data_IF_429106566229
#
_entry.id   IF_429106566229
#
_cell.length_a   1.000
_cell.length_b   1.000
_cell.length_c   1.000
_cell.angle_alpha   90.00
_cell.angle_beta   90.00
_cell.angle_gamma   90.00
#
_symmetry.space_group_name_H-M   'P 1'
#
loop_
_entity.id
_entity.type
_entity.pdbx_description
1 polymer ?
#
# COMPACT_ATOMS: atom_id res chain seq x y z
N UNK A 1 -9.20 20.91 2.34
CA UNK A 1 -8.13 20.05 2.77
C UNK A 1 -7.46 19.57 1.17
N UNK A 2 -6.59 20.33 1.12
CA UNK A 2 -5.70 20.02 -0.46
C UNK A 2 -5.49 18.42 -0.50
N UNK A 3 -4.98 17.48 -1.86
CA UNK A 3 -4.70 16.43 -2.08
C UNK A 3 -3.35 15.90 -1.30
N UNK A 4 -2.74 16.97 -1.53
CA UNK A 4 -1.08 16.63 -0.45
C UNK A 4 -1.54 16.12 0.89
N UNK A 5 -2.01 17.39 1.43
CA UNK A 5 -2.40 17.29 2.88
C UNK A 5 -3.24 15.93 3.25
N UNK A 6 -3.65 14.99 2.38
CA UNK A 6 -4.44 14.08 2.26
C UNK A 6 -3.49 12.54 2.24
N UNK A 7 -2.84 12.85 1.17
CA UNK A 7 -1.45 11.44 0.58
C UNK A 7 -0.41 11.58 1.93
N UNK A 8 -0.45 13.17 2.70
CA UNK A 8 0.71 12.90 3.79
C UNK A 8 0.26 13.00 4.62
N UNK A 9 -1.15 12.81 5.28
CA UNK A 9 -1.50 11.95 6.65
C UNK A 9 -1.41 10.68 6.26
N UNK A 10 -1.69 9.93 4.89
CA UNK A 10 -1.97 8.46 4.88
C UNK A 10 -0.46 7.73 5.41
N UNK A 11 0.72 8.52 4.70
CA UNK A 11 2.09 8.16 4.70
C UNK A 11 1.99 7.95 6.32
N UNK A 12 2.00 9.65 7.23
CA UNK A 12 2.51 9.08 8.42
C UNK A 12 1.53 8.22 9.12
N UNK A 13 0.49 7.95 8.97
CA UNK A 13 -0.12 6.80 9.58
C UNK A 13 0.52 5.31 9.30
N UNK A 14 0.62 5.13 7.68
CA UNK A 14 1.96 4.33 7.72
C UNK A 14 2.69 4.07 8.16
N UNK A 15 3.47 5.08 8.79
CA UNK A 15 4.75 5.09 9.77
C UNK A 15 4.63 5.01 10.90
N UNK A 16 3.45 5.07 11.25
CA UNK A 16 3.01 5.00 12.75
C UNK A 16 2.84 3.54 12.80
N UNK A 17 2.14 3.11 12.00
CA UNK A 17 1.95 1.71 11.77
C UNK A 17 3.04 0.43 12.28
N UNK A 18 3.92 1.52 10.91
CA UNK A 18 5.24 0.31 11.27
C UNK A 18 6.19 0.35 12.05
N UNK A 19 6.12 1.27 12.77
CA UNK A 19 6.94 1.46 14.28
C UNK A 19 6.05 0.69 15.22
N UNK A 20 4.92 0.78 15.45
CA UNK A 20 4.21 -0.10 16.37
C UNK A 20 4.31 -1.85 15.63
N UNK A 21 4.01 -1.86 14.34
CA UNK A 21 4.78 -3.53 14.12
C UNK A 21 6.31 -3.82 14.46
N UNK A 22 7.04 -2.84 14.34
CA UNK A 22 8.18 -2.92 14.43
C UNK A 22 8.68 -3.32 16.19
N UNK A 23 8.31 -2.85 17.11
CA UNK A 23 7.55 -2.66 18.45
C UNK A 23 7.31 -3.76 18.89
N UNK A 24 6.21 -4.19 18.64
CA UNK A 24 5.48 -5.25 18.78
C UNK A 24 5.75 -6.64 18.22
N UNK A 25 6.85 -6.92 17.53
CA UNK A 25 7.28 -7.87 16.59
C UNK A 25 8.47 -7.64 17.38
N UNK A 26 9.57 -6.85 17.68
CA UNK A 26 10.33 -7.25 18.94
C UNK A 26 9.92 -8.01 20.27
N UNK A 27 9.25 -7.15 20.78
CA UNK A 27 8.23 -7.94 21.93
C UNK A 27 8.07 -9.36 22.06
N UNK A 28 7.26 -9.71 21.03
CA UNK A 28 7.62 -11.13 20.26
C UNK A 28 7.95 -11.99 20.52
N UNK A 29 9.28 -11.81 19.14
CA UNK A 29 10.27 -12.33 19.31
C UNK A 29 11.43 -12.56 20.62
N UNK A 30 11.49 -11.19 21.28
CA UNK A 30 12.05 -11.54 22.64
C UNK A 30 11.55 -12.95 23.38
N UNK A 31 10.10 -12.80 23.63
CA UNK A 31 9.37 -13.97 24.75
C UNK A 31 9.41 -14.98 23.76
N UNK A 32 9.17 -15.17 22.91
CA UNK A 32 9.49 -16.49 22.05
C UNK A 32 10.65 -17.02 21.89
N UNK A 33 12.00 -16.27 21.79
CA UNK A 33 12.93 -16.90 22.08
C UNK A 33 12.91 -17.59 23.82
N UNK A 34 12.62 -17.03 24.87
CA UNK A 34 12.46 -17.76 26.17
C UNK A 34 11.42 -18.50 26.35
N UNK A 35 10.78 -18.81 25.88
CA UNK A 35 9.80 -19.43 25.64
C UNK A 35 10.33 -20.96 24.99
N UNK A 36 11.30 -20.89 24.27
CA UNK A 36 12.03 -21.91 23.50
C UNK A 36 13.15 -22.07 23.93
N UNK A 37 13.93 -21.36 24.78
CA UNK A 37 15.01 -21.72 25.34
C UNK A 37 14.54 -22.30 26.81
N UNK A 38 13.13 -22.09 27.74
CA UNK A 38 12.47 -23.13 28.68
C UNK A 38 12.39 -23.91 28.40
N UNK A 39 11.62 -24.12 26.97
CA UNK A 39 11.10 -25.94 26.02
C UNK A 39 12.40 -26.60 26.10
N UNK A 40 13.59 -25.92 25.47
CA UNK A 40 15.06 -26.55 25.42
C UNK A 40 15.36 -27.28 27.06
N UNK A 41 15.16 -26.89 27.88
CA UNK A 41 15.53 -26.82 28.88
C UNK A 41 14.76 -28.03 29.84
N UNK A 42 13.66 -27.96 29.53
CA UNK A 42 12.73 -28.90 30.39
C UNK A 42 11.58 -29.34 29.38
N UNK A 43 11.53 -29.83 28.18
CA UNK A 43 10.97 -30.54 27.09
C UNK A 43 9.19 -31.02 27.87
N UNK A 44 9.09 -32.03 29.00
CA UNK A 44 7.86 -32.03 29.92
C UNK A 44 7.03 -31.05 30.25
N UNK A 45 7.45 -29.75 30.83
CA UNK A 45 6.56 -28.84 30.77
C UNK A 45 6.60 -27.43 30.14
N UNK A 46 7.29 -27.67 28.51
CA UNK A 46 7.30 -26.42 28.28
C UNK A 46 5.57 -26.57 27.87
N UNK A 47 5.36 -24.74 27.37
CA UNK A 47 4.28 -24.30 27.24
C UNK A 47 4.34 -25.03 25.47
N UNK A 48 3.55 -26.03 25.24
CA UNK A 48 3.31 -26.63 24.17
C UNK A 48 2.19 -26.09 23.02
N UNK A 49 1.18 -25.00 23.83
CA UNK A 49 0.11 -24.67 23.54
C UNK A 49 0.34 -23.44 22.67
N UNK A 50 1.57 -22.49 23.03
CA UNK A 50 1.79 -21.43 22.36
C UNK A 50 3.24 -21.83 21.65
N UNK A 51 3.82 -23.07 21.28
CA UNK A 51 4.59 -23.65 20.82
C UNK A 51 4.09 -24.38 19.24
N UNK A 52 3.07 -24.61 19.26
CA UNK A 52 1.88 -25.02 17.84
C UNK A 52 1.11 -23.89 17.68
N UNK A 53 1.69 -22.57 18.34
CA UNK A 53 0.58 -21.08 17.39
C UNK A 53 1.56 -20.60 16.87
N UNK A 54 3.20 -20.55 16.92
CA UNK A 54 3.97 -20.12 16.86
C UNK A 54 4.18 -20.03 14.99
N UNK A 55 3.84 -20.83 14.31
CA UNK A 55 4.07 -21.45 12.94
C UNK A 55 2.96 -20.39 12.27
N UNK A 56 1.34 -21.37 12.84
CA UNK A 56 -0.58 -20.85 12.18
C UNK A 56 -0.16 -19.23 12.04
N UNK A 57 -0.10 -18.83 13.37
CA UNK A 57 -0.70 -17.41 13.21
C UNK A 57 0.09 -16.39 12.30
N UNK A 58 1.22 -16.80 12.24
CA UNK A 58 2.25 -16.27 10.77
C UNK A 58 1.98 -16.59 9.37
N UNK A 59 1.31 -17.86 8.99
CA UNK A 59 0.58 -18.35 7.97
C UNK A 59 -0.48 -17.48 7.72
N UNK A 60 -1.42 -17.17 8.74
CA UNK A 60 -2.72 -17.02 8.74
C UNK A 60 -2.68 -15.32 8.40
N UNK A 61 -2.35 -14.60 9.30
CA UNK A 61 -1.78 -13.08 8.78
C UNK A 61 -0.93 -12.87 7.48
N UNK A 62 0.09 -13.86 6.78
CA UNK A 62 0.44 -13.60 5.99
C UNK A 62 -0.67 -13.97 4.58
N UNK A 63 -1.08 -15.06 4.90
CA UNK A 63 -2.36 -14.97 3.53
C UNK A 63 -3.28 -14.40 3.64
N UNK A 64 -3.61 -13.54 4.64
CA UNK A 64 -4.52 -12.48 5.04
C UNK A 64 -4.25 -11.38 4.36
N UNK A 65 -2.75 -11.29 4.48
CA UNK A 65 -2.01 -9.82 4.36
C UNK A 65 -1.88 -9.94 2.68
N UNK A 66 -1.55 -11.33 1.72
CA UNK A 66 -1.39 -11.69 0.84
C UNK A 66 -2.15 -11.31 -0.27
N UNK A 67 -3.88 -11.89 0.52
CA UNK A 67 -5.07 -11.64 -0.27
C UNK A 67 -5.20 -9.96 -0.49
N UNK A 68 -5.41 -9.62 0.22
CA UNK A 68 -5.59 -7.99 0.62
C UNK A 68 -4.73 -7.36 -0.67
N UNK A 69 -3.09 -7.07 -0.40
CA UNK A 69 -2.24 -6.80 -1.19
C UNK A 69 -2.84 -7.48 -2.88
N UNK A 70 -3.21 -8.36 -3.28
CA UNK A 70 -3.87 -8.49 -4.20
C UNK A 70 -4.85 -8.50 -5.34
N UNK A 71 -5.76 -7.63 -4.12
CA UNK A 71 -6.82 -7.16 -4.39
C UNK A 71 -6.61 -5.53 -4.78
N UNK A 72 -5.96 -5.01 -3.73
CA UNK A 72 -5.10 -3.77 -4.05
C UNK A 72 -4.49 -3.46 -5.30
N UNK A 73 -3.94 -4.46 -5.70
CA UNK A 73 -2.78 -4.43 -6.70
C UNK A 73 -3.69 -4.28 -8.21
N UNK A 74 -4.95 -5.33 -8.09
CA UNK A 74 -5.46 -5.23 -8.96
C UNK A 74 -6.08 -3.80 -9.28
N UNK A 75 -7.02 -3.44 -8.05
CA UNK A 75 -7.80 -2.26 -8.18
C UNK A 75 -6.44 -1.08 -8.59
N UNK A 76 -5.19 -1.20 -8.58
CA UNK A 76 -4.36 0.05 -9.12
C UNK A 76 -3.80 -0.24 -9.97
N UNK A 77 -4.10 -1.54 -10.75
CA UNK A 77 -4.23 -1.93 -12.13
C UNK A 77 -5.15 -1.46 -12.72
N UNK A 78 -6.45 -1.17 -12.62
CA UNK A 78 -7.12 -1.05 -13.07
C UNK A 78 -7.54 0.35 -12.95
N UNK A 79 -7.22 1.15 -12.25
CA UNK A 79 -7.08 2.45 -12.16
C UNK A 79 -6.12 3.30 -13.17
N UNK A 80 -5.00 2.64 -13.20
CA UNK A 80 -3.61 3.08 -14.10
C UNK A 80 -4.25 2.72 -15.73
N UNK A 81 -4.88 1.83 -15.71
CA UNK A 81 -5.73 1.27 -17.17
C UNK A 81 -6.92 2.34 -17.73
N UNK A 82 -7.48 3.09 -16.34
CA UNK A 82 -8.51 3.62 -17.10
C UNK A 82 -7.77 5.06 -17.42
N UNK A 83 -6.63 5.54 -16.47
CA UNK A 83 -5.82 6.82 -16.80
C UNK A 83 -5.37 6.70 -18.23
N UNK A 84 -4.25 5.55 -18.94
CA UNK A 84 -3.82 5.37 -19.61
C UNK A 84 -4.96 5.59 -20.80
N UNK A 85 -6.07 4.60 -21.17
CA UNK A 85 -6.92 5.08 -21.95
C UNK A 85 -7.60 6.48 -22.13
N UNK A 86 -8.22 7.21 -20.58
CA UNK A 86 -7.90 8.66 -20.79
C UNK A 86 -6.89 9.12 -21.60
N UNK A 87 -6.10 9.38 -21.57
CA UNK A 87 -4.39 9.88 -21.94
C UNK A 87 -4.44 9.62 -23.30
N UNK A 88 -4.98 8.19 -23.44
CA UNK A 88 -5.15 8.03 -24.96
C UNK A 88 -5.58 8.53 -25.87
N UNK A 89 -7.39 8.95 -25.20
CA UNK A 89 -8.08 9.27 -25.90
C UNK A 89 -7.76 11.15 -26.41
N UNK A 90 -7.02 11.86 -25.33
CA UNK A 90 -6.85 13.28 -25.23
C UNK A 90 -5.70 13.64 -25.97
N UNK A 91 -4.44 12.39 -26.11
CA UNK A 91 -3.39 12.86 -27.36
C UNK A 91 -3.68 12.22 -29.02
N UNK A 92 -5.31 11.01 -28.85
CA UNK A 92 -6.14 11.53 -30.03
C UNK A 92 -6.57 11.85 -30.38
N UNK A 93 -7.58 13.19 -29.71
CA UNK A 93 -8.09 14.36 -29.97
C UNK A 93 -6.84 15.69 -30.30
N UNK A 94 -5.79 15.66 -29.90
CA UNK A 94 -4.81 16.49 -30.28
C UNK A 94 -4.40 16.61 -31.55
N UNK A 95 -3.97 15.10 -31.72
CA UNK A 95 -3.64 14.64 -33.14
C UNK A 95 -4.74 15.33 -34.24
N UNK A 96 -6.24 15.04 -34.21
CA UNK A 96 -7.01 15.49 -34.55
C UNK A 96 -7.22 16.72 -35.16
N UNK A 97 -6.93 17.55 -33.88
CA UNK A 97 -6.64 18.98 -34.15
C UNK A 97 -5.67 19.31 -34.93
N UNK A 98 -4.55 18.69 -34.81
CA UNK A 98 -3.15 19.56 -35.68
C UNK A 98 -3.13 18.82 -36.72
N UNK A 99 -4.03 18.03 -37.14
CA UNK A 99 -4.55 17.31 -38.37
C UNK A 99 -4.97 18.36 -38.90
N UNK A 100 -6.32 19.20 -38.86
CA UNK A 100 -7.05 20.39 -39.24
C UNK A 100 -6.50 21.48 -39.11
N UNK A 101 -5.38 21.69 -38.60
CA UNK A 101 -4.80 23.45 -38.40
C UNK A 101 -4.23 23.95 -39.39
N UNK A 102 -4.93 24.63 -40.23
CA UNK A 102 -4.47 25.60 -41.06
C UNK A 102 -4.19 26.48 -41.06
N UNK A 103 -3.44 27.15 -40.14
CA UNK A 103 -2.38 27.98 -39.50
C UNK A 103 -1.19 27.49 -38.51
N UNK A 104 0.04 28.33 -38.84
CA UNK A 104 0.77 27.64 -37.26
C UNK A 104 0.57 27.94 -36.13
N UNK A 105 -0.18 28.76 -35.83
CA UNK A 105 -1.07 29.62 -34.56
C UNK A 105 -2.00 28.12 -34.53
N UNK A 106 -2.80 28.15 -34.96
CA UNK A 106 -3.58 27.00 -34.59
C UNK A 106 -2.87 25.83 -34.30
N UNK A 107 -2.34 25.34 -35.30
CA UNK A 107 -0.90 23.93 -34.70
C UNK A 107 -0.47 24.60 -33.31
N UNK A 108 0.15 25.86 -33.31
CA UNK A 108 0.52 26.20 -31.88
C UNK A 108 -0.26 26.07 -30.68
N UNK A 109 -1.53 26.27 -31.02
CA UNK A 109 -2.30 26.51 -30.07
C UNK A 109 -3.22 25.36 -29.72
N UNK A 110 -3.28 24.11 -30.39
CA UNK A 110 -3.31 22.67 -29.99
C UNK A 110 -2.66 22.02 -29.54
N UNK A 111 -1.45 22.19 -29.42
CA UNK A 111 -0.43 21.69 -28.81
C UNK A 111 -0.26 22.05 -27.82
N UNK A 112 -0.18 23.36 -27.15
CA UNK A 112 0.56 24.15 -26.09
C UNK A 112 -1.16 23.87 -24.88
N UNK A 113 -2.07 23.47 -25.88
CA UNK A 113 -3.24 23.04 -24.69
C UNK A 113 -3.35 22.05 -24.12
N UNK A 114 -2.96 21.22 -25.35
CA UNK A 114 -3.26 19.48 -24.97
C UNK A 114 -1.68 19.46 -23.88
N UNK A 115 -0.30 20.16 -23.94
CA UNK A 115 0.57 19.76 -23.28
C UNK A 115 0.00 20.29 -22.14
N UNK A 116 -0.21 21.46 -21.55
CA UNK A 116 -0.81 22.29 -20.43
C UNK A 116 -1.56 21.14 -19.52
N UNK A 117 -2.31 20.85 -20.22
CA UNK A 117 -3.94 19.84 -19.81
C UNK A 117 -3.29 18.85 -19.22
N UNK A 118 -2.60 17.81 -20.61
CA UNK A 118 -1.46 16.62 -19.69
C UNK A 118 -1.03 16.99 -18.50
N UNK A 119 -0.04 18.11 -18.24
CA UNK A 119 0.76 18.49 -17.33
C UNK A 119 -0.49 18.35 -15.52
N UNK A 120 -1.25 19.63 -16.03
CA UNK A 120 -2.19 19.19 -15.20
C UNK A 120 -2.71 18.32 -14.31
N UNK A 121 -3.42 17.13 -15.73
CA UNK A 121 -3.32 15.89 -15.18
C UNK A 121 -3.02 14.85 -14.82
N UNK A 122 -1.44 14.87 -15.05
CA UNK A 122 -0.20 14.12 -14.69
C UNK A 122 -0.29 13.97 -12.90
N UNK A 123 -0.12 15.57 -12.47
CA UNK A 123 -0.04 15.98 -11.53
C UNK A 123 -0.92 15.61 -10.25
N UNK A 124 -2.14 15.84 -11.01
CA UNK A 124 -3.29 15.61 -10.10
C UNK A 124 -3.72 13.80 -10.34
N UNK A 125 -3.39 12.73 -11.23
CA UNK A 125 -3.50 11.70 -10.95
C UNK A 125 -2.53 11.22 -10.30
N UNK A 126 -1.12 11.45 -10.64
CA UNK A 126 -0.15 11.51 -9.49
C UNK A 126 -0.51 11.19 -7.91
N UNK A 127 -1.10 12.44 -7.78
CA UNK A 127 -1.04 12.31 -6.52
C UNK A 127 -2.26 11.52 -6.10
N UNK A 128 -3.65 11.33 -6.10
CA UNK A 128 -4.27 10.19 -6.28
C UNK A 128 -4.06 8.86 -6.33
N UNK A 129 -2.92 8.08 -7.46
CA UNK A 129 -2.35 7.42 -7.10
C UNK A 129 -1.52 6.86 -6.31
N UNK A 130 -0.64 7.87 -5.75
CA UNK A 130 -0.01 8.11 -4.38
C UNK A 130 -0.99 7.57 -3.37
N UNK A 131 -1.95 7.74 -3.20
CA UNK A 131 -2.53 7.83 -2.25
C UNK A 131 -3.37 6.48 -2.07
N UNK A 132 -3.71 6.15 -3.36
CA UNK A 132 -4.44 4.73 -3.39
C UNK A 132 -3.20 3.98 -2.76
N UNK A 133 -1.95 4.23 -3.27
CA UNK A 133 -0.97 3.47 -3.30
C UNK A 133 -0.52 2.93 -1.91
N UNK A 134 -0.62 4.07 -0.83
CA UNK A 134 -0.19 4.56 0.47
C UNK A 134 -1.61 3.21 1.03
N UNK A 135 -3.23 3.63 1.05
CA UNK A 135 -3.75 2.32 1.75
C UNK A 135 -4.55 1.72 1.15
N UNK A 136 -3.44 1.02 -0.13
CA UNK A 136 -3.35 -0.51 -0.70
C UNK A 136 -2.12 -0.94 0.28
N UNK A 137 -1.53 -0.34 0.96
CA UNK A 137 0.15 -0.32 1.52
C UNK A 137 -0.66 -0.62 2.79
N UNK A 138 -1.66 0.11 3.58
CA UNK A 138 -2.05 0.27 5.06
C UNK A 138 -2.92 -1.12 4.75
N UNK A 139 -3.83 -1.52 4.24
CA UNK A 139 -4.61 -2.29 4.49
C UNK A 139 -4.24 -3.71 4.01
N UNK A 140 -2.81 -3.93 3.50
CA UNK A 140 -2.06 -4.71 2.77
C UNK A 140 -1.44 -5.39 4.25
N UNK A 141 -0.69 -4.35 5.35
CA UNK A 141 -0.20 -4.53 6.46
C UNK A 141 -0.82 -4.64 7.51
N UNK A 142 -2.00 -4.30 7.80
CA UNK A 142 -3.26 -4.24 8.52
C UNK A 142 -2.93 -5.97 9.04
N UNK A 143 -3.05 -7.09 8.62
CA UNK A 143 -3.42 -8.36 9.28
C UNK A 143 -2.41 -8.45 10.06
N UNK A 144 -1.05 -8.49 9.34
CA UNK A 144 0.11 -8.72 10.40
C UNK A 144 0.61 -7.71 11.42
N UNK A 145 0.10 -5.99 11.45
CA UNK A 145 0.02 -5.58 12.27
C UNK A 145 -1.15 -5.82 13.79
N UNK A 146 -2.20 -6.40 12.99
CA UNK A 146 -3.02 -7.03 14.49
C UNK A 146 -2.72 -7.86 14.71
N UNK A 147 -1.80 -9.19 14.25
CA UNK A 147 -1.40 -10.53 14.58
C UNK A 147 -0.58 -10.37 15.63
N UNK A 148 0.87 -9.04 14.87
CA UNK A 148 1.44 -9.00 16.11
C UNK A 148 1.49 -8.27 16.99
N UNK A 149 0.39 -7.31 17.30
CA UNK A 149 -0.17 -6.26 18.61
C UNK A 149 -0.89 -7.36 19.03
N UNK A 150 -1.29 -8.22 18.71
CA UNK A 150 -2.46 -8.64 19.80
C UNK A 150 -1.20 -10.17 19.94
N UNK A 151 -0.48 -10.46 19.65
CA UNK A 151 0.74 -11.49 20.39
C UNK A 151 1.10 -10.82 21.26
N UNK A 152 1.41 -9.59 21.25
CA UNK A 152 2.15 -8.53 21.81
C UNK A 152 1.87 -8.66 23.03
N UNK A 153 0.33 -8.53 23.52
CA UNK A 153 -0.13 -8.53 24.31
C UNK A 153 -0.77 -9.22 25.28
N UNK A 154 -0.64 -10.57 24.55
CA UNK A 154 -0.65 -11.92 25.23
C UNK A 154 0.54 -12.41 25.71
N UNK A 155 1.64 -12.25 25.23
CA UNK A 155 2.78 -12.87 25.49
C UNK A 155 2.86 -12.01 26.83
N UNK A 156 2.62 -10.75 27.48
CA UNK A 156 2.86 -10.11 28.28
C UNK A 156 1.74 -10.51 29.41
N UNK A 157 1.31 -11.23 29.40
CA UNK A 157 0.29 -12.06 30.38
C UNK A 157 0.79 -13.31 30.82
#
# INVERSE_FOLDING_TARGET
MSPIQKTARHALRNAQAGQELAEASAAVIARRLEILGEALADPLRADHAELGRMGTEKVEALAASAGAACADALDLAEQAGRLAAREGAEAADCLARLARADTPAAFAAAQTNWAMGAWGRAVTDGWSFCDAALQAQERALAPVHAAATANARRLKR
#
